data_IF_113000182545
#
_entry.id   IF_113000182545
#
_cell.length_a   1.000
_cell.length_b   1.000
_cell.length_c   1.000
_cell.angle_alpha   90.00
_cell.angle_beta   90.00
_cell.angle_gamma   90.00
#
_symmetry.space_group_name_H-M   'P 1'
#
loop_
_entity.id
_entity.type
_entity.pdbx_description
1 polymer ?
#
# COMPACT_ATOMS: atom_id res chain seq x y z
N UNK A 1 -4.93 12.67 -18.45
CA UNK A 1 -4.33 12.44 -17.31
C UNK A 1 -4.09 10.84 -16.90
N UNK A 2 -3.17 10.89 -16.43
CA UNK A 2 -2.76 9.08 -16.45
C UNK A 2 -3.68 8.89 -15.12
N UNK A 3 -4.29 7.85 -15.06
CA UNK A 3 -5.26 7.50 -13.68
C UNK A 3 -4.09 6.50 -12.72
N UNK A 4 -4.25 7.22 -11.63
CA UNK A 4 -3.74 7.25 -10.34
C UNK A 4 -3.95 5.78 -9.77
N UNK A 5 -3.04 4.69 -9.43
CA UNK A 5 -3.20 3.58 -9.01
C UNK A 5 -4.58 3.74 -7.92
N UNK A 6 -4.86 3.78 -7.21
CA UNK A 6 -6.18 3.85 -6.60
C UNK A 6 -7.47 3.89 -7.52
N UNK A 7 -7.33 4.83 -8.45
CA UNK A 7 -8.33 5.03 -9.69
C UNK A 7 -8.32 4.02 -10.27
N UNK A 8 -7.58 3.15 -10.60
CA UNK A 8 -7.62 2.36 -11.83
C UNK A 8 -8.07 0.94 -10.39
N UNK A 9 -7.77 0.74 -9.49
CA UNK A 9 -8.26 -0.45 -8.52
C UNK A 9 -9.80 -0.26 -8.56
N UNK A 10 -9.97 0.90 -8.09
CA UNK A 10 -11.53 1.47 -8.24
C UNK A 10 -12.15 0.90 -9.32
N UNK A 11 -11.30 1.12 -10.22
CA UNK A 11 -12.63 0.94 -11.89
C UNK A 11 -12.33 -0.29 -11.91
N UNK A 12 -11.25 -1.46 -11.46
CA UNK A 12 -11.47 -2.94 -11.85
C UNK A 12 -12.33 -3.21 -10.81
N UNK A 13 -12.63 -2.74 -9.58
CA UNK A 13 -13.66 -3.19 -8.66
C UNK A 13 -14.99 -3.32 -8.88
N UNK A 14 -15.24 -2.13 -9.40
CA UNK A 14 -16.64 -1.49 -9.94
C UNK A 14 -17.17 -2.46 -11.18
N UNK A 15 -16.10 -3.34 -11.44
CA UNK A 15 -16.59 -4.40 -12.54
C UNK A 15 -16.45 -5.46 -12.36
N UNK A 16 -16.67 -5.76 -11.46
CA UNK A 16 -16.28 -7.01 -10.46
C UNK A 16 -17.14 -7.58 -9.21
N UNK A 17 -17.97 -9.04 -9.03
CA UNK A 17 -18.78 -8.85 -8.30
C UNK A 17 -18.13 -9.17 -6.76
N UNK A 18 -18.62 -8.49 -5.86
CA UNK A 18 -18.81 -8.01 -4.45
C UNK A 18 -18.01 -9.65 -3.79
N UNK A 19 -18.60 -10.96 -4.25
CA UNK A 19 -18.39 -11.97 -3.45
C UNK A 19 -16.85 -12.40 -4.58
N UNK A 20 -16.60 -11.96 -5.71
CA UNK A 20 -15.01 -12.41 -6.22
C UNK A 20 -13.81 -11.41 -5.59
N UNK A 21 -14.35 -10.03 -5.16
CA UNK A 21 -13.36 -9.26 -4.59
C UNK A 21 -13.04 -10.16 -3.28
N UNK A 22 -13.75 -10.86 -2.68
CA UNK A 22 -13.57 -11.44 -1.31
C UNK A 22 -13.17 -12.58 -1.32
N UNK A 23 -12.96 -13.40 -2.67
CA UNK A 23 -12.64 -14.76 -2.44
C UNK A 23 -11.46 -14.81 -2.96
N UNK A 24 -10.57 -15.77 -2.12
CA UNK A 24 -9.03 -15.98 -2.41
C UNK A 24 -9.09 -17.11 -3.77
N UNK A 25 -8.18 -16.97 -4.46
CA UNK A 25 -8.46 -17.84 -5.65
C UNK A 25 -8.05 -19.32 -5.31
N UNK A 26 -6.74 -19.40 -4.74
CA UNK A 26 -6.49 -21.14 -4.22
C UNK A 26 -6.57 -20.91 -2.69
N UNK A 27 -6.04 -21.71 -1.85
CA UNK A 27 -5.79 -21.89 -0.22
C UNK A 27 -4.10 -21.33 -0.21
N UNK A 28 -4.16 -20.36 0.63
CA UNK A 28 -2.97 -19.42 0.81
C UNK A 28 -3.01 -18.31 -0.01
N UNK A 29 -3.53 -18.31 -1.38
CA UNK A 29 -3.61 -16.91 -1.79
C UNK A 29 -4.61 -15.76 -1.93
N UNK A 30 -4.18 -14.46 -1.60
CA UNK A 30 -4.91 -13.35 -1.39
C UNK A 30 -6.10 -13.29 -1.95
N UNK A 31 -7.20 -12.71 -1.64
CA UNK A 31 -8.20 -12.08 -2.33
C UNK A 31 -8.09 -10.99 -2.49
N UNK A 32 -8.74 -9.88 -3.21
CA UNK A 32 -8.43 -8.73 -4.12
C UNK A 32 -8.15 -7.59 -2.98
N UNK A 33 -9.68 -7.64 -1.71
CA UNK A 33 -9.57 -7.02 -0.89
C UNK A 33 -7.86 -7.60 0.18
N UNK A 34 -7.73 -8.57 0.17
CA UNK A 34 -6.65 -8.53 1.15
C UNK A 34 -5.34 -7.86 0.57
N UNK A 35 -5.34 -7.88 -0.79
CA UNK A 35 -4.08 -6.98 -1.83
C UNK A 35 -4.39 -5.66 -1.66
N UNK A 36 -5.34 -5.51 -1.53
CA UNK A 36 -5.84 -3.86 -1.38
C UNK A 36 -5.61 -3.38 0.46
N UNK A 37 -5.67 -4.69 1.16
CA UNK A 37 -4.72 -4.55 2.66
C UNK A 37 -3.41 -4.09 3.17
N UNK A 38 -2.89 -4.88 1.91
CA UNK A 38 -1.38 -5.31 1.89
C UNK A 38 -0.91 -3.98 1.39
N UNK A 39 -1.59 -3.17 0.99
CA UNK A 39 -1.24 -1.86 -0.25
C UNK A 39 -1.35 -0.53 1.16
N UNK A 40 -2.63 -1.11 2.30
CA UNK A 40 -2.17 0.18 2.90
C UNK A 40 -1.85 -0.03 4.32
N UNK A 41 -1.58 -1.30 4.23
CA UNK A 41 -0.38 -1.60 5.78
C UNK A 41 0.91 -1.62 5.50
N UNK A 42 1.59 -1.74 3.99
CA UNK A 42 2.64 -1.16 3.63
C UNK A 42 2.79 0.13 3.60
N UNK A 43 1.79 0.92 3.25
CA UNK A 43 2.54 2.52 2.43
C UNK A 43 3.18 2.96 3.54
N UNK A 44 2.75 3.26 4.68
CA UNK A 44 3.69 3.79 6.03
C UNK A 44 4.95 2.82 6.56
N UNK A 45 4.63 2.12 6.93
CA UNK A 45 6.16 1.29 7.62
C UNK A 45 6.80 0.62 6.62
N UNK A 46 6.46 0.48 5.68
CA UNK A 46 7.09 -0.36 4.56
C UNK A 46 7.97 0.72 3.14
N UNK A 47 7.27 1.96 3.92
CA UNK A 47 7.21 3.24 2.60
C UNK A 47 7.95 4.52 3.48
N UNK A 48 7.20 5.54 4.29
CA UNK A 48 7.38 6.48 4.46
C UNK A 48 8.21 6.25 5.17
N UNK A 49 8.32 5.74 6.08
CA UNK A 49 9.30 5.15 7.80
C UNK A 49 10.52 4.47 7.20
N UNK A 50 10.59 3.84 6.40
CA UNK A 50 11.89 3.28 5.26
C UNK A 50 12.70 4.37 5.01
N UNK A 51 11.90 5.22 4.11
CA UNK A 51 12.47 6.33 3.26
C UNK A 51 13.10 7.50 4.70
N UNK A 52 12.53 8.12 5.48
CA UNK A 52 12.85 8.23 6.81
C UNK A 52 13.45 7.80 7.60
N UNK A 53 14.07 6.54 7.93
CA UNK A 53 15.63 5.85 8.44
C UNK A 53 16.11 5.91 7.08
N UNK A 54 16.25 5.98 6.05
CA UNK A 54 17.08 6.28 4.53
C UNK A 54 17.49 7.93 4.72
N UNK A 55 16.67 8.71 5.04
CA UNK A 55 16.99 10.26 5.12
C UNK A 55 18.07 10.24 6.73
N UNK A 56 17.82 9.89 7.70
CA UNK A 56 18.45 9.82 8.89
C UNK A 56 19.61 8.76 8.80
N UNK A 57 20.29 8.41 7.87
CA UNK A 57 21.87 7.32 7.52
C UNK A 57 21.43 6.12 8.31
N UNK A 58 20.19 5.76 8.50
CA UNK A 58 20.12 4.15 9.22
C UNK A 58 20.67 3.14 8.58
N UNK A 59 21.60 2.13 8.90
CA UNK A 59 21.67 1.11 8.46
C UNK A 59 22.62 0.14 9.58
N UNK A 60 21.84 -1.09 9.20
CA UNK A 60 20.87 -2.30 8.32
C UNK A 60 19.72 -1.36 8.62
N UNK A 61 18.79 -1.42 7.69
CA UNK A 61 17.33 -0.85 7.67
C UNK A 61 16.80 -1.66 8.49
N UNK A 62 15.32 -1.77 9.18
CA UNK A 62 14.67 -2.58 9.63
C UNK A 62 14.34 -3.77 8.85
N UNK A 63 13.86 -4.58 8.85
CA UNK A 63 12.72 -5.80 8.12
C UNK A 63 11.42 -5.17 8.55
N UNK A 64 10.50 -5.47 7.24
CA UNK A 64 9.51 -5.40 7.52
C UNK A 64 8.60 -6.76 7.08
N UNK A 65 7.99 -6.94 8.06
CA UNK A 65 7.21 -8.13 7.85
C UNK A 65 5.74 -7.91 7.35
N UNK A 66 5.10 -7.77 5.87
CA UNK A 66 3.93 -7.34 5.51
C UNK A 66 3.18 -8.56 5.80
N UNK A 67 3.08 -9.88 5.83
CA UNK A 67 2.35 -10.91 6.12
C UNK A 67 1.96 -10.60 7.66
N UNK A 68 2.73 -10.74 8.64
CA UNK A 68 2.43 -10.62 9.88
C UNK A 68 1.56 -8.69 10.05
N UNK A 69 1.77 -7.95 9.40
CA UNK A 69 1.48 -6.55 9.66
C UNK A 69 0.13 -6.61 9.03
N UNK A 70 -0.80 -7.52 8.15
CA UNK A 70 -1.44 -7.97 7.62
C UNK A 70 -2.74 -9.22 8.66
N UNK A 71 -2.01 -9.53 9.29
CA UNK A 71 -2.46 -10.74 10.65
C UNK A 71 -3.57 -10.70 11.04
N UNK A 72 -3.47 -9.16 11.84
CA UNK A 72 -4.38 -8.62 12.77
C UNK A 72 -5.85 -7.76 12.46
N UNK A 73 -5.84 -7.90 10.67
CA UNK A 73 -7.00 -7.03 10.05
C UNK A 73 -7.56 -8.09 9.01
N UNK A 74 -9.07 -8.30 9.05
CA UNK A 74 -10.23 -8.96 8.21
C UNK A 74 -10.28 -8.01 7.06
N UNK A 75 -9.60 -7.78 6.32
CA UNK A 75 -9.90 -6.98 5.24
C UNK A 75 -10.89 -7.14 3.94
N UNK A 76 -11.05 -8.92 4.40
CA UNK A 76 -12.29 -9.22 3.47
C UNK A 76 -13.66 -8.83 3.92
N UNK A 77 -13.95 -8.28 5.78
CA UNK A 77 -14.73 -8.46 5.70
C UNK A 77 -15.12 -6.93 6.07
N UNK A 78 -14.58 -5.89 5.36
CA UNK A 78 -14.56 -4.84 5.37
C UNK A 78 -15.29 -4.15 4.27
N UNK A 79 -15.84 -3.01 4.20
CA UNK A 79 -16.44 -2.19 3.39
C UNK A 79 -15.57 -2.21 1.97
N UNK A 80 -15.91 -2.09 0.82
CA UNK A 80 -14.94 -2.34 -0.37
C UNK A 80 -14.70 -0.48 -0.56
N UNK A 81 -15.21 0.51 -0.33
CA UNK A 81 -15.69 1.78 -0.02
C UNK A 81 -14.58 2.67 1.02
N UNK A 82 -14.88 1.76 2.41
CA UNK A 82 -13.86 2.45 3.29
C UNK A 82 -12.67 2.05 2.75
N UNK A 83 -11.93 0.73 2.55
CA UNK A 83 -10.94 0.37 1.98
C UNK A 83 -10.28 1.50 0.94
N UNK A 84 -10.90 1.46 -0.24
CA UNK A 84 -10.64 2.22 -1.67
C UNK A 84 -10.36 3.58 -0.86
N UNK A 85 -11.07 4.16 -0.08
CA UNK A 85 -10.90 5.41 0.96
C UNK A 85 -9.68 5.61 1.50
N UNK A 86 -9.43 4.90 2.31
CA UNK A 86 -8.05 4.51 2.81
C UNK A 86 -6.93 4.15 2.16
N UNK A 87 -7.13 3.55 0.98
CA UNK A 87 -5.69 3.54 -0.07
C UNK A 87 -5.47 4.67 -0.43
N UNK A 88 -7.15 5.25 -1.46
CA UNK A 88 -6.56 7.13 -1.83
C UNK A 88 -5.92 7.88 -0.73
N UNK A 89 -6.30 7.96 0.52
CA UNK A 89 -5.37 8.85 1.28
C UNK A 89 -3.98 8.40 2.04
N UNK A 90 -4.14 6.98 1.85
CA UNK A 90 -3.00 6.79 2.22
C UNK A 90 -1.76 7.69 0.85
N UNK A 91 -2.17 7.15 -0.29
CA UNK A 91 -1.16 7.51 -1.78
C UNK A 91 -1.47 8.56 -1.72
N UNK A 92 -2.00 9.79 -1.28
CA UNK A 92 -2.03 11.21 -1.08
C UNK A 92 -1.21 11.76 -0.46
N UNK A 93 -0.86 11.07 1.06
CA UNK A 93 -0.11 11.18 1.93
C UNK A 93 1.13 10.93 1.52
N UNK A 94 1.69 9.83 0.63
CA UNK A 94 2.68 9.37 0.56
C UNK A 94 3.81 10.22 -0.64
N UNK A 95 2.63 10.41 -1.49
CA UNK A 95 2.79 11.11 -2.51
C UNK A 95 3.37 12.76 -2.23
N UNK A 96 3.00 12.96 -1.45
CA UNK A 96 2.64 14.35 -0.63
C UNK A 96 4.41 14.64 0.07
N UNK A 97 4.61 13.72 0.74
CA UNK A 97 5.37 13.42 1.47
C UNK A 97 6.85 13.42 0.65
N UNK A 98 6.76 12.40 -0.66
CA UNK A 98 7.89 11.99 -1.51
C UNK A 98 7.63 13.60 -2.54
N UNK A 99 6.53 14.37 -2.58
CA UNK A 99 7.05 15.63 -3.27
C UNK A 99 7.68 16.98 -2.69
N UNK A 100 7.52 16.85 -1.39
CA UNK A 100 8.32 17.27 -0.31
C UNK A 100 10.17 17.04 -0.22
N UNK A 101 10.89 15.90 -1.03
CA UNK A 101 12.11 15.18 -1.40
C UNK A 101 12.44 16.41 -2.34
N UNK A 102 13.79 16.51 -1.38
CA UNK A 102 15.00 17.41 -2.57
C UNK A 102 15.33 16.62 -4.14
N UNK A 103 14.42 16.83 -4.90
CA UNK A 103 15.24 15.86 -5.97
C UNK A 103 16.78 15.26 -5.95
N UNK A 104 17.63 15.48 -5.26
CA UNK A 104 18.78 15.31 -5.39
C UNK A 104 19.07 13.98 -4.63
N UNK A 105 18.22 13.83 -3.52
CA UNK A 105 17.53 13.00 -2.52
C UNK A 105 17.59 12.03 -3.20
N UNK A 106 16.63 11.67 -4.37
CA UNK A 106 16.06 10.56 -4.99
C UNK A 106 17.33 9.34 -5.14
N UNK A 107 18.55 9.74 -5.94
CA UNK A 107 19.45 9.03 -5.91
C UNK A 107 20.26 8.55 -4.64
N UNK A 108 19.53 8.89 -3.41
CA UNK A 108 20.59 8.04 -2.00
C UNK A 108 19.31 6.88 -1.82
N UNK A 109 18.08 6.80 -2.48
CA UNK A 109 17.10 6.22 -2.54
C UNK A 109 17.17 4.93 -3.03
N UNK A 110 17.43 5.24 -3.95
CA UNK A 110 17.36 3.76 -5.16
C UNK A 110 18.31 3.00 -5.23
N UNK A 111 19.97 3.42 -4.21
CA UNK A 111 21.24 2.45 -4.17
C UNK A 111 21.18 2.04 -3.39
N UNK A 112 20.20 1.33 -1.96
CA UNK A 112 19.97 0.69 -1.27
C UNK A 112 19.45 -0.79 -1.41
#
# INVERSE_FOLDING_TARGET
MSATTPAVIAAVFAATDDAVLRQSPAEQEWSLLEIVGHLIVSDRPAFEDRIMAILNGERPLARFDAQAANADRDFRAESVDELLGELRASRQRAAGFVGELDPTIYMRIILI
#
